data_IF_340368054501
#
_entry.id   IF_340368054501
#
_cell.length_a   1.000
_cell.length_b   1.000
_cell.length_c   1.000
_cell.angle_alpha   90.00
_cell.angle_beta   90.00
_cell.angle_gamma   90.00
#
_symmetry.space_group_name_H-M   'P 1'
#
loop_
_entity.id
_entity.type
_entity.pdbx_description
1 polymer ?
#
# COMPACT_ATOMS: atom_id res chain seq x y z
N UNK A 1 3.86 1.17 -21.42
CA UNK A 1 2.85 1.17 -22.53
C UNK A 1 1.91 2.04 -21.49
N UNK A 2 1.33 3.23 -22.61
CA UNK A 2 0.12 3.85 -22.05
C UNK A 2 -0.98 3.29 -20.97
N UNK A 3 -1.45 3.58 -19.87
CA UNK A 3 -2.56 3.18 -18.90
C UNK A 3 -3.31 3.16 -19.34
N UNK A 4 -3.74 2.45 -20.81
CA UNK A 4 -5.41 2.19 -20.91
C UNK A 4 -6.03 1.03 -20.27
N UNK A 5 -7.15 1.55 -20.17
CA UNK A 5 -8.23 0.59 -19.47
C UNK A 5 -9.39 0.51 -20.45
N UNK A 6 -9.67 -0.23 -21.34
CA UNK A 6 -10.63 0.18 -22.26
C UNK A 6 -12.10 -1.24 -22.09
N UNK A 7 -13.11 -0.36 -22.08
CA UNK A 7 -14.50 -1.16 -21.25
C UNK A 7 -15.06 -1.24 -23.09
N UNK A 8 -15.76 -2.56 -22.72
CA UNK A 8 -16.98 -2.79 -24.01
C UNK A 8 -17.99 -3.88 -23.95
N UNK A 9 -19.10 -4.16 -24.47
CA UNK A 9 -20.00 -4.94 -24.85
C UNK A 9 -19.39 -6.12 -25.13
N UNK A 10 -19.11 -7.35 -24.88
CA UNK A 10 -18.81 -8.26 -25.71
C UNK A 10 -19.66 -9.13 -26.30
N UNK A 11 -21.17 -8.66 -26.22
CA UNK A 11 -22.25 -9.50 -26.61
C UNK A 11 -22.36 -8.55 -28.14
N UNK A 12 -22.27 -7.44 -28.70
CA UNK A 12 -22.44 -6.36 -29.72
C UNK A 12 -21.25 -6.35 -30.48
N UNK A 13 -19.93 -6.28 -29.58
CA UNK A 13 -18.48 -6.35 -30.20
C UNK A 13 -18.14 -7.77 -31.17
N UNK A 14 -18.67 -8.60 -30.85
CA UNK A 14 -17.87 -9.72 -30.87
C UNK A 14 -19.16 -10.99 -30.39
N UNK A 15 -20.33 -10.97 -31.15
CA UNK A 15 -21.73 -11.72 -30.30
C UNK A 15 -21.15 -13.70 -30.69
N UNK A 16 -20.27 -14.05 -31.04
CA UNK A 16 -19.77 -15.36 -31.47
C UNK A 16 -18.75 -16.18 -30.88
N UNK A 17 -17.82 -14.85 -30.14
CA UNK A 17 -16.38 -15.44 -29.21
C UNK A 17 -16.63 -15.37 -28.46
N UNK A 18 -16.21 -16.16 -27.47
CA UNK A 18 -15.82 -16.85 -25.98
C UNK A 18 -14.54 -15.53 -26.11
N UNK A 19 -14.44 -14.61 -25.04
CA UNK A 19 -13.05 -14.28 -24.83
C UNK A 19 -12.22 -15.08 -24.07
N UNK A 20 -11.25 -15.98 -24.22
CA UNK A 20 -10.75 -17.25 -23.51
C UNK A 20 -9.20 -16.92 -23.19
N UNK A 21 -8.69 -15.75 -23.72
CA UNK A 21 -7.10 -15.08 -23.76
C UNK A 21 -6.40 -14.07 -23.65
N UNK A 22 -5.70 -13.56 -23.28
CA UNK A 22 -5.27 -12.19 -23.11
C UNK A 22 -5.09 -11.19 -24.59
N UNK A 23 -4.48 -12.53 -25.36
CA UNK A 23 -4.22 -11.71 -26.53
C UNK A 23 -5.55 -11.24 -27.08
N UNK A 24 -6.44 -12.60 -27.18
CA UNK A 24 -7.66 -11.86 -27.77
C UNK A 24 -8.46 -11.13 -27.31
N UNK A 25 -8.27 -10.94 -25.55
CA UNK A 25 -8.60 -9.72 -25.44
C UNK A 25 -8.24 -8.09 -25.60
N UNK A 26 -6.96 -8.38 -25.70
CA UNK A 26 -6.17 -6.86 -25.97
C UNK A 26 -6.56 -6.93 -27.76
N UNK A 27 -6.59 -7.74 -28.83
CA UNK A 27 -6.87 -7.71 -29.91
C UNK A 27 -8.33 -6.88 -29.55
N UNK A 28 -9.55 -7.65 -29.35
CA UNK A 28 -10.51 -6.76 -29.34
C UNK A 28 -10.99 -5.03 -28.64
N UNK A 29 -10.07 -4.69 -27.91
CA UNK A 29 -9.45 -3.72 -26.87
C UNK A 29 -9.08 -2.76 -28.12
N UNK A 30 -7.80 -3.35 -28.47
CA UNK A 30 -7.28 -2.18 -29.59
C UNK A 30 -8.19 -2.17 -31.39
N UNK A 31 -9.09 -3.23 -31.58
CA UNK A 31 -9.93 -3.34 -32.37
C UNK A 31 -11.42 -2.66 -32.60
N UNK A 32 -11.52 -1.11 -32.07
CA UNK A 32 -12.86 -0.46 -31.75
C UNK A 32 -13.65 -0.51 -33.55
N UNK A 33 -15.20 -1.24 -33.27
CA UNK A 33 -16.12 -0.96 -34.70
C UNK A 33 -16.80 0.12 -34.39
N UNK A 34 -17.10 0.81 -35.70
CA UNK A 34 -17.78 1.92 -35.81
C UNK A 34 -19.76 1.59 -35.64
N UNK A 35 -19.68 1.09 -34.34
CA UNK A 35 -21.00 0.71 -33.65
C UNK A 35 -22.01 1.80 -32.72
N UNK A 36 -20.66 2.65 -32.19
CA UNK A 36 -21.21 3.44 -31.18
C UNK A 36 -20.66 2.81 -29.77
N UNK A 37 -21.72 3.15 -28.66
CA UNK A 37 -21.76 2.85 -27.39
C UNK A 37 -23.43 1.98 -27.48
N UNK A 38 -23.23 1.02 -26.99
CA UNK A 38 -24.16 0.32 -26.38
C UNK A 38 -25.13 0.59 -25.03
N UNK A 39 -26.43 0.43 -25.12
CA UNK A 39 -27.33 1.12 -23.56
C UNK A 39 -26.81 0.59 -22.56
N UNK A 40 -25.80 -0.72 -22.23
CA UNK A 40 -24.42 -1.33 -21.34
C UNK A 40 -23.98 -0.18 -21.18
N UNK A 41 -23.19 0.15 -22.03
CA UNK A 41 -21.62 1.20 -21.47
C UNK A 41 -22.36 2.52 -21.52
N UNK A 42 -23.54 2.73 -22.19
CA UNK A 42 -23.48 4.26 -21.50
C UNK A 42 -24.51 4.27 -19.97
N UNK A 43 -25.35 3.30 -19.53
CA UNK A 43 -26.02 2.64 -18.50
C UNK A 43 -24.35 2.57 -17.17
N UNK A 44 -23.55 1.83 -17.83
CA UNK A 44 -22.47 1.76 -16.65
C UNK A 44 -21.74 3.21 -16.83
N UNK A 45 -21.27 3.90 -17.58
CA UNK A 45 -20.78 5.05 -17.36
C UNK A 45 -21.53 6.04 -16.67
N UNK A 46 -22.58 6.02 -16.67
CA UNK A 46 -23.89 6.58 -15.36
C UNK A 46 -23.79 6.35 -14.04
N UNK A 47 -23.77 4.63 -14.10
CA UNK A 47 -23.51 4.34 -12.90
C UNK A 47 -21.89 5.01 -12.05
N UNK A 48 -20.97 5.02 -12.77
CA UNK A 48 -19.64 5.17 -12.43
C UNK A 48 -19.84 6.59 -12.12
N UNK A 49 -20.59 7.83 -13.02
CA UNK A 49 -20.83 9.05 -12.57
C UNK A 49 -21.53 9.36 -11.40
N UNK A 50 -22.34 8.50 -10.83
CA UNK A 50 -23.10 8.60 -9.94
C UNK A 50 -22.29 8.39 -9.05
N UNK A 51 -21.49 7.56 -8.90
CA UNK A 51 -20.67 6.97 -7.73
C UNK A 51 -19.45 7.45 -7.29
N UNK A 52 -19.10 8.68 -8.21
CA UNK A 52 -17.76 9.65 -8.38
C UNK A 52 -18.01 10.75 -8.45
N UNK A 53 -19.67 11.52 -8.39
CA UNK A 53 -20.11 12.14 -8.12
C UNK A 53 -20.87 12.56 -7.10
N UNK A 54 -21.13 11.27 -6.14
CA UNK A 54 -21.75 11.61 -4.85
C UNK A 54 -21.33 12.44 -3.51
N UNK A 55 -22.18 13.18 -3.08
CA UNK A 55 -21.72 13.76 -2.12
C UNK A 55 -20.73 13.33 -1.16
N UNK A 56 -20.66 11.70 -0.72
CA UNK A 56 -20.25 11.11 0.05
C UNK A 56 -19.58 10.54 -0.16
N UNK A 57 -19.19 10.70 -1.66
CA UNK A 57 -18.17 9.33 -1.97
C UNK A 57 -17.01 10.35 -2.59
N UNK A 58 -17.24 11.45 -3.57
CA UNK A 58 -16.46 12.44 -4.16
C UNK A 58 -15.80 12.74 -3.46
N UNK A 59 -15.32 12.83 -1.82
CA UNK A 59 -14.10 13.46 -1.53
C UNK A 59 -12.97 12.31 -1.40
N UNK A 60 -13.71 10.99 -2.07
CA UNK A 60 -12.36 10.11 -2.64
C UNK A 60 -11.34 10.42 -3.87
N UNK A 61 -11.80 11.03 -4.56
CA UNK A 61 -11.61 10.79 -6.00
C UNK A 61 -10.74 12.66 -6.26
N UNK A 62 -9.47 12.34 -6.87
CA UNK A 62 -9.29 13.79 -7.29
C UNK A 62 -10.31 14.43 -7.86
N UNK A 63 -9.98 15.99 -8.18
CA UNK A 63 -10.73 16.54 -9.07
C UNK A 63 -10.52 16.85 -10.75
N UNK A 64 -9.54 15.70 -10.99
CA UNK A 64 -9.38 15.58 -12.38
C UNK A 64 -10.61 14.22 -12.90
N UNK A 65 -10.45 13.31 -11.58
CA UNK A 65 -11.14 12.01 -11.90
C UNK A 65 -12.76 13.16 -11.95
N UNK A 66 -12.85 13.70 -10.78
CA UNK A 66 -14.43 14.44 -11.13
C UNK A 66 -15.16 14.83 -12.50
N UNK A 67 -14.20 15.80 -12.64
CA UNK A 67 -14.21 16.40 -13.98
C UNK A 67 -14.55 15.33 -14.82
N UNK A 68 -14.09 14.38 -15.28
CA UNK A 68 -13.93 13.86 -16.51
C UNK A 68 -15.38 12.75 -16.53
N UNK A 69 -15.75 12.68 -15.14
CA UNK A 69 -17.19 11.59 -15.23
C UNK A 69 -18.20 12.43 -14.99
N UNK A 70 -17.87 13.63 -14.66
CA UNK A 70 -19.31 14.68 -14.66
C UNK A 70 -19.90 15.26 -16.27
N UNK A 71 -18.85 14.27 -17.24
CA UNK A 71 -18.85 14.88 -18.84
C UNK A 71 -19.36 13.71 -19.28
N UNK A 72 -19.80 12.50 -19.08
CA UNK A 72 -19.85 11.39 -19.24
C UNK A 72 -21.28 11.06 -20.62
N UNK A 73 -21.86 12.03 -20.50
CA UNK A 73 -23.03 12.08 -21.58
C UNK A 73 -22.17 12.65 -22.88
N UNK A 74 -21.01 13.77 -22.86
CA UNK A 74 -19.84 14.02 -23.77
C UNK A 74 -19.71 12.69 -25.02
N UNK A 75 -19.53 11.94 -24.07
CA UNK A 75 -18.98 10.07 -24.49
C UNK A 75 -20.00 9.36 -25.60
N UNK A 76 -21.33 9.71 -25.12
CA UNK A 76 -22.61 8.93 -25.70
C UNK A 76 -22.68 8.83 -27.34
N UNK A 77 -22.30 9.77 -27.72
CA UNK A 77 -22.02 9.91 -29.59
C UNK A 77 -21.33 9.46 -30.05
N UNK A 78 -19.87 8.71 -29.41
CA UNK A 78 -18.79 8.41 -29.88
C UNK A 78 -19.04 7.24 -30.77
N UNK A 79 -18.38 7.27 -32.45
CA UNK A 79 -18.83 6.12 -33.30
C UNK A 79 -17.70 5.00 -32.57
N UNK A 80 -17.00 4.78 -31.67
CA UNK A 80 -16.30 3.74 -31.39
C UNK A 80 -17.61 2.89 -30.44
N UNK A 81 -17.19 1.54 -30.86
CA UNK A 81 -18.12 0.87 -29.63
C UNK A 81 -16.93 0.35 -28.31
N UNK A 82 -15.99 0.93 -28.30
CA UNK A 82 -15.04 0.71 -27.50
C UNK A 82 -14.37 1.74 -26.13
N UNK A 83 -14.85 1.96 -25.44
CA UNK A 83 -14.53 3.27 -24.42
C UNK A 83 -13.39 3.09 -23.75
N UNK A 84 -12.19 3.78 -23.77
CA UNK A 84 -11.03 4.14 -23.54
C UNK A 84 -11.07 5.25 -22.33
N UNK A 85 -10.38 4.83 -21.06
CA UNK A 85 -10.55 5.49 -19.91
C UNK A 85 -8.19 6.26 -20.37
N UNK A 86 -7.96 6.63 -19.89
CA UNK A 86 -6.41 6.96 -20.14
C UNK A 86 -6.07 7.35 -18.43
N UNK A 87 -4.88 6.89 -17.37
CA UNK A 87 -4.27 7.08 -16.46
C UNK A 87 -5.16 7.08 -15.47
N UNK A 88 -6.73 7.54 -15.95
CA UNK A 88 -7.56 8.45 -14.26
C UNK A 88 -7.43 7.16 -13.23
N UNK A 89 -7.72 5.92 -13.57
CA UNK A 89 -7.56 4.50 -12.88
C UNK A 89 -6.39 4.29 -11.88
N UNK A 90 -5.40 4.78 -12.39
CA UNK A 90 -4.14 4.62 -11.57
C UNK A 90 -3.62 5.94 -10.30
N UNK A 91 -4.39 6.94 -10.41
CA UNK A 91 -4.53 7.82 -9.58
C UNK A 91 -5.65 7.61 -8.45
N UNK A 92 -6.75 6.16 -8.26
CA UNK A 92 -7.27 5.94 -7.38
C UNK A 92 -7.58 4.60 -7.46
N UNK A 93 -7.24 4.14 -6.60
CA UNK A 93 -7.38 2.24 -6.31
C UNK A 93 -8.82 1.83 -5.94
N UNK A 94 -9.50 3.21 -5.28
CA UNK A 94 -11.34 2.94 -5.21
C UNK A 94 -11.58 2.84 -6.64
N UNK A 95 -11.65 4.16 -7.42
CA UNK A 95 -11.84 4.27 -8.94
C UNK A 95 -11.75 2.73 -9.79
N UNK A 96 -10.58 2.13 -9.77
CA UNK A 96 -10.00 1.22 -10.29
C UNK A 96 -11.37 -0.38 -9.78
N UNK A 97 -11.68 -0.09 -8.75
CA UNK A 97 -12.24 -0.98 -7.50
C UNK A 97 -13.45 -0.76 -8.36
N UNK A 98 -14.12 0.34 -8.15
CA UNK A 98 -15.43 0.87 -8.37
C UNK A 98 -15.41 0.21 -10.48
N UNK A 99 -14.81 0.61 -11.27
CA UNK A 99 -14.46 0.49 -12.67
C UNK A 99 -15.01 -0.78 -12.46
N UNK A 100 -14.03 -2.40 -12.03
CA UNK A 100 -14.37 -3.69 -12.21
C UNK A 100 -15.80 -3.76 -11.53
N UNK A 101 -16.30 -3.35 -10.25
CA UNK A 101 -17.58 -4.17 -9.78
C UNK A 101 -18.45 -3.60 -10.46
N UNK A 102 -18.67 -2.20 -11.31
CA UNK A 102 -19.78 -1.63 -12.36
C UNK A 102 -19.85 -2.45 -13.74
N UNK A 103 -18.48 -2.64 -13.85
CA UNK A 103 -18.59 -3.22 -15.71
C UNK A 103 -19.45 -4.73 -15.62
N UNK A 104 -18.91 -5.38 -14.26
CA UNK A 104 -20.12 -7.00 -13.57
C UNK A 104 -21.13 -6.70 -13.58
N UNK A 105 -22.11 -5.70 -13.02
CA UNK A 105 -22.89 -5.45 -12.77
C UNK A 105 -23.72 -4.93 -14.44
N UNK A 106 -23.06 -4.20 -15.24
CA UNK A 106 -23.89 -4.21 -16.77
C UNK A 106 -23.27 -5.23 -17.45
N UNK A 107 -22.94 -6.43 -17.48
CA UNK A 107 -22.61 -7.06 -18.07
C UNK A 107 -21.45 -7.06 -19.15
N UNK A 108 -20.22 -5.88 -19.20
CA UNK A 108 -19.40 -5.48 -19.54
C UNK A 108 -18.28 -6.03 -19.32
N UNK A 109 -17.39 -6.07 -20.47
CA UNK A 109 -16.05 -6.37 -20.32
C UNK A 109 -14.69 -5.16 -20.44
N UNK A 110 -13.93 -5.65 -19.47
CA UNK A 110 -12.93 -4.64 -19.71
C UNK A 110 -11.25 -5.27 -19.86
N UNK A 111 -10.31 -4.73 -20.59
CA UNK A 111 -8.88 -5.07 -21.07
C UNK A 111 -8.18 -3.80 -20.25
N UNK A 112 -7.28 -4.35 -19.33
CA UNK A 112 -5.98 -3.19 -18.39
C UNK A 112 -4.90 -3.19 -19.19
N UNK A 113 -4.19 -2.68 -20.29
CA UNK A 113 -3.47 -2.63 -20.66
C UNK A 113 -2.19 -2.45 -20.20
N UNK A 114 -2.17 -1.77 -19.00
CA UNK A 114 -0.87 -1.40 -18.64
C UNK A 114 -0.94 -2.89 -17.74
N UNK A 115 -1.09 -3.57 -16.71
CA UNK A 115 -1.15 -4.81 -15.61
C UNK A 115 -1.33 -5.77 -16.39
N UNK A 116 -2.14 -5.63 -18.08
CA UNK A 116 -1.97 -7.11 -18.59
C UNK A 116 -3.23 -7.73 -18.32
N UNK A 117 -4.39 -7.18 -17.60
CA UNK A 117 -5.71 -8.13 -17.19
C UNK A 117 -6.46 -7.99 -17.90
N UNK A 118 -7.83 -9.16 -17.94
CA UNK A 118 -9.17 -8.95 -18.33
C UNK A 118 -10.14 -9.73 -17.34
N UNK A 119 -11.02 -8.44 -17.49
CA UNK A 119 -11.93 -8.51 -16.75
C UNK A 119 -13.37 -8.98 -17.33
N UNK A 120 -13.89 -9.78 -16.64
CA UNK A 120 -15.91 -9.74 -16.96
C UNK A 120 -16.65 -10.42 -15.99
N UNK A 121 -17.58 -10.12 -16.04
CA UNK A 121 -18.77 -10.99 -15.18
C UNK A 121 -18.32 -12.10 -14.20
N UNK A 122 -17.69 -12.99 -15.08
CA UNK A 122 -17.57 -14.26 -14.51
C UNK A 122 -16.03 -14.72 -14.12
N UNK A 123 -15.33 -13.96 -15.21
CA UNK A 123 -13.80 -14.47 -15.30
C UNK A 123 -12.65 -13.19 -15.45
N UNK A 124 -11.76 -13.29 -14.00
CA UNK A 124 -10.70 -12.73 -14.55
C UNK A 124 -9.60 -13.63 -14.83
N UNK A 125 -8.28 -12.47 -16.11
CA UNK A 125 -7.64 -13.17 -15.90
C UNK A 125 -6.50 -12.15 -16.20
N UNK A 126 -4.83 -13.00 -15.58
CA UNK A 126 -4.59 -14.49 -15.60
C UNK A 126 -4.16 -14.74 -13.83
N UNK A 127 -5.40 -14.06 -13.35
CA UNK A 127 -4.98 -14.50 -11.62
C UNK A 127 -6.16 -14.00 -10.86
N UNK A 128 -7.32 -14.61 -11.06
CA UNK A 128 -8.74 -13.95 -10.46
C UNK A 128 -8.37 -14.09 -9.05
N UNK A 129 -8.03 -14.90 -8.72
CA UNK A 129 -8.09 -15.27 -6.68
C UNK A 129 -7.26 -14.12 -5.91
N UNK A 130 -5.86 -13.23 -6.81
CA UNK A 130 -5.49 -12.29 -5.93
C UNK A 130 -6.29 -11.16 -6.29
N UNK A 131 -6.75 -11.12 -7.74
CA UNK A 131 -7.18 -9.88 -7.89
C UNK A 131 -8.84 -9.34 -6.87
N UNK A 132 -9.03 -10.60 -7.04
CA UNK A 132 -10.68 -10.45 -6.18
C UNK A 132 -10.04 -9.58 -4.89
N UNK A 133 -9.02 -10.65 -4.31
CA UNK A 133 -8.76 -10.22 -2.74
C UNK A 133 -8.10 -9.07 -2.33
N UNK A 134 -7.49 -8.34 -3.68
CA UNK A 134 -7.31 -6.97 -3.94
C UNK A 134 -8.07 -5.72 -3.88
N UNK A 135 -9.11 -6.10 -4.64
CA UNK A 135 -10.32 -5.44 -5.05
C UNK A 135 -11.15 -5.63 -3.73
N UNK A 136 -11.50 -6.65 -2.85
CA UNK A 136 -12.32 -6.89 -1.83
C UNK A 136 -11.85 -6.15 -0.80
N UNK A 137 -10.30 -5.76 -0.50
CA UNK A 137 -9.44 -4.66 0.62
C UNK A 137 -9.72 -3.29 0.39
N UNK A 138 -9.55 -3.21 -0.74
CA UNK A 138 -9.96 -1.27 -1.23
C UNK A 138 -11.50 -1.12 -0.89
N UNK A 139 -11.90 0.27 0.29
CA UNK A 139 -12.90 0.21 0.92
C UNK A 139 -12.77 2.01 0.62
N UNK A 140 -14.28 2.63 0.62
CA UNK A 140 -13.95 3.54 0.56
C UNK A 140 -13.28 4.67 1.88
N UNK A 141 -13.22 5.95 1.81
CA UNK A 141 -12.33 6.68 2.94
C UNK A 141 -13.81 7.32 3.03
N UNK A 142 -14.38 7.10 4.39
CA UNK A 142 -15.27 7.32 5.24
C UNK A 142 -15.23 9.33 5.22
N UNK A 143 -16.63 9.74 5.23
CA UNK A 143 -16.77 11.02 5.66
C UNK A 143 -15.96 11.38 6.99
N UNK A 144 -15.97 10.92 7.99
CA UNK A 144 -15.24 11.06 9.52
C UNK A 144 -13.82 11.40 9.38
N UNK A 145 -12.94 9.86 7.99
CA UNK A 145 -11.96 10.08 7.87
C UNK A 145 -11.46 11.13 7.34
N UNK A 146 -12.35 11.85 6.57
CA UNK A 146 -11.87 12.91 5.86
C UNK A 146 -12.19 14.26 6.05
N UNK A 147 -12.90 14.27 7.08
CA UNK A 147 -13.12 15.89 7.63
C UNK A 147 -12.55 15.78 8.94
N UNK A 148 -11.69 15.16 9.22
CA UNK A 148 -9.94 15.28 10.00
C UNK A 148 -8.92 16.01 9.10
N UNK A 149 -9.31 16.27 8.02
CA UNK A 149 -7.95 17.13 7.09
C UNK A 149 -8.80 18.32 6.75
N UNK A 150 -9.49 19.19 7.47
CA UNK A 150 -9.92 20.09 7.42
C UNK A 150 -9.49 21.87 7.55
N UNK A 151 -7.84 21.24 8.08
CA UNK A 151 -6.83 22.38 8.80
C UNK A 151 -5.70 21.60 8.62
N UNK A 152 -4.17 22.48 8.91
CA UNK A 152 -3.04 21.87 8.66
C UNK A 152 -2.92 21.82 10.62
N UNK A 153 -2.62 21.16 11.17
CA UNK A 153 -2.21 21.37 12.78
C UNK A 153 -0.86 22.95 13.06
N UNK A 154 -1.11 23.74 13.51
CA UNK A 154 -0.27 24.55 13.98
C UNK A 154 0.62 24.92 14.25
N UNK A 155 1.54 23.79 14.46
CA UNK A 155 2.81 23.25 14.84
C UNK A 155 3.28 21.44 14.28
N UNK A 156 4.09 21.39 14.99
CA UNK A 156 4.59 19.33 15.12
C UNK A 156 3.89 19.07 16.21
N UNK A 157 3.56 19.51 17.39
CA UNK A 157 3.01 18.75 18.29
C UNK A 157 1.68 19.05 18.88
N UNK A 158 0.52 19.22 17.88
CA UNK A 158 -0.46 19.34 17.56
C UNK A 158 -0.55 18.23 16.84
N UNK A 159 0.43 18.09 15.44
CA UNK A 159 0.50 17.43 14.20
C UNK A 159 0.78 15.81 15.33
N UNK A 160 1.45 15.92 15.86
CA UNK A 160 1.51 14.64 16.86
C UNK A 160 0.25 14.15 17.30
N UNK A 161 -0.60 14.73 17.62
CA UNK A 161 -2.07 14.65 18.64
C UNK A 161 -2.71 14.45 17.58
N UNK A 162 -2.65 14.92 16.19
CA UNK A 162 -3.46 14.68 15.51
C UNK A 162 -3.52 13.25 14.53
N UNK A 163 -1.90 12.64 14.46
CA UNK A 163 -1.81 11.39 14.18
C UNK A 163 -2.43 10.12 15.13
N UNK A 164 -2.13 10.17 16.31
CA UNK A 164 -2.77 9.77 17.21
C UNK A 164 -4.31 9.57 17.28
N UNK A 165 -5.51 10.45 17.04
CA UNK A 165 -6.74 10.98 17.04
C UNK A 165 -6.71 9.72 15.67
N UNK A 166 -6.05 10.30 14.62
CA UNK A 166 -6.15 9.43 13.29
C UNK A 166 -6.07 7.92 13.40
N UNK A 167 -4.81 7.49 13.80
CA UNK A 167 -4.87 6.24 14.26
C UNK A 167 -6.10 5.15 14.89
N UNK A 168 -6.54 6.01 15.78
CA UNK A 168 -7.99 5.57 16.71
C UNK A 168 -8.95 5.82 15.82
N UNK A 169 -8.89 6.91 14.85
CA UNK A 169 -10.65 6.54 13.93
C UNK A 169 -10.53 5.21 13.20
N UNK A 170 -9.44 5.33 12.58
CA UNK A 170 -8.99 4.31 11.54
C UNK A 170 -8.97 2.58 12.37
N UNK A 171 -8.95 2.77 13.95
CA UNK A 171 -8.42 1.11 14.66
C UNK A 171 -8.94 0.41 13.93
N UNK A 172 -10.50 0.22 13.37
CA UNK A 172 -11.21 -0.89 12.92
C UNK A 172 -10.55 -1.62 11.77
N UNK A 173 -10.00 -0.34 10.77
CA UNK A 173 -9.07 -0.76 9.75
C UNK A 173 -7.90 -2.00 10.16
N UNK A 174 -7.40 -0.36 10.57
CA UNK A 174 -5.25 -0.48 10.79
C UNK A 174 -5.28 -1.60 12.24
N UNK A 175 -6.36 -1.82 13.12
CA UNK A 175 -6.27 -2.55 14.45
C UNK A 175 -5.21 -1.79 15.27
N UNK A 176 -4.83 -0.72 15.52
CA UNK A 176 -4.00 -0.65 16.12
C UNK A 176 -4.90 0.13 17.85
N UNK A 177 -4.59 -0.18 18.64
CA UNK A 177 -5.00 0.40 19.99
C UNK A 177 -3.83 0.53 20.87
N UNK A 178 -3.85 1.35 21.95
CA UNK A 178 -2.73 1.66 23.39
C UNK A 178 -2.95 0.63 23.98
N UNK A 179 -2.04 -0.23 23.93
CA UNK A 179 -1.83 -1.22 25.30
C UNK A 179 -0.33 -1.34 25.44
N UNK A 180 -0.15 -2.21 26.00
CA UNK A 180 0.91 -2.43 27.04
C UNK A 180 1.42 -4.06 26.27
N UNK A 181 2.82 -3.91 25.95
CA UNK A 181 3.42 -5.50 25.92
C UNK A 181 4.49 -5.79 26.58
N UNK A 182 5.01 -6.70 26.36
CA UNK A 182 6.22 -7.14 27.84
C UNK A 182 6.86 -7.91 26.97
N UNK A 183 8.10 -7.27 27.09
CA UNK A 183 9.48 -8.14 26.53
C UNK A 183 10.75 -7.27 26.97
N UNK A 184 11.96 -7.81 26.68
CA UNK A 184 13.02 -7.09 26.82
C UNK A 184 13.23 -5.48 26.27
N UNK A 185 12.15 -5.43 25.05
CA UNK A 185 12.26 -3.97 24.51
C UNK A 185 11.13 -3.28 24.97
N UNK A 186 10.09 -3.84 25.45
CA UNK A 186 8.71 -2.93 25.16
C UNK A 186 8.49 -3.23 27.02
N UNK A 187 8.46 -2.40 27.87
CA UNK A 187 7.47 -1.81 28.79
C UNK A 187 7.16 -0.06 28.87
N UNK A 188 6.53 -0.01 27.91
CA UNK A 188 5.88 1.08 27.70
C UNK A 188 4.46 1.24 26.98
N UNK A 189 3.59 1.91 27.22
CA UNK A 189 2.06 2.33 26.66
C UNK A 189 2.53 3.04 25.65
N UNK A 190 2.06 2.13 23.95
CA UNK A 190 2.49 2.86 23.15
C UNK A 190 1.22 2.21 22.28
N UNK A 191 0.44 2.72 20.71
CA UNK A 191 -0.32 1.91 20.02
C UNK A 191 0.71 0.78 19.19
N UNK A 192 -0.30 -0.31 19.40
CA UNK A 192 0.25 -1.72 19.16
C UNK A 192 -0.86 -2.51 18.50
N UNK A 193 -0.49 -3.40 16.95
CA UNK A 193 -1.88 -4.08 16.55
C UNK A 193 -1.26 -5.69 16.81
N UNK A 194 -2.23 -6.12 17.05
CA UNK A 194 -1.87 -7.87 17.52
C UNK A 194 -2.41 -8.99 15.72
N UNK A 195 -1.33 -9.30 15.79
CA UNK A 195 -1.67 -10.24 14.29
C UNK A 195 -2.17 -11.46 14.68
N UNK A 196 -1.41 -11.87 15.18
CA UNK A 196 -1.98 -13.82 15.94
C UNK A 196 -1.05 -13.11 17.56
N UNK A 197 -0.76 -14.62 18.32
CA UNK A 197 -0.24 -14.81 20.00
C UNK A 197 0.88 -14.23 19.66
N UNK A 198 1.96 -14.44 18.62
CA UNK A 198 3.50 -14.50 18.55
C UNK A 198 3.94 -13.12 17.76
N UNK A 199 2.72 -12.45 16.81
CA UNK A 199 3.31 -11.78 16.06
C UNK A 199 2.64 -10.65 16.76
N UNK A 200 3.25 -9.07 16.84
CA UNK A 200 2.87 -7.98 16.91
C UNK A 200 3.82 -6.91 16.54
N UNK A 201 2.68 -5.08 16.15
CA UNK A 201 3.83 -4.81 15.67
C UNK A 201 3.09 -3.23 16.34
N UNK A 202 4.28 -2.06 16.72
CA UNK A 202 4.33 -0.78 17.22
C UNK A 202 4.33 -0.12 15.67
N UNK A 203 3.15 1.24 16.17
CA UNK A 203 3.38 2.35 15.23
C UNK A 203 4.05 4.03 15.69
N UNK A 204 5.14 4.34 15.31
CA UNK A 204 5.48 5.68 15.78
C UNK A 204 5.55 6.76 14.20
N UNK A 205 4.78 7.76 14.44
CA UNK A 205 4.99 8.84 13.40
C UNK A 205 5.37 9.56 14.04
N UNK A 206 6.73 10.60 13.12
CA UNK A 206 7.84 11.11 13.31
C UNK A 206 7.10 12.39 12.43
N UNK A 207 7.00 13.96 13.58
CA UNK A 207 7.38 15.32 12.59
C UNK A 207 8.94 15.20 12.46
N UNK A 208 8.71 16.31 11.70
CA UNK A 208 10.08 16.88 11.16
C UNK A 208 10.07 17.54 12.40
N UNK A 209 11.96 17.80 12.60
CA UNK A 209 12.36 18.52 14.04
C UNK A 209 13.16 19.76 13.10
N UNK A 210 12.25 20.61 12.53
CA UNK A 210 12.81 21.98 11.69
C UNK A 210 12.10 23.32 12.06
N UNK A 211 12.59 24.33 12.32
CA UNK A 211 12.14 25.65 12.83
C UNK A 211 10.67 25.94 11.93
N UNK A 212 9.60 26.43 11.70
CA UNK A 212 8.47 26.71 11.00
C UNK A 212 8.21 25.65 10.00
N UNK A 213 8.39 24.07 9.80
CA UNK A 213 8.00 23.17 9.12
C UNK A 213 6.99 22.25 10.04
N UNK A 214 5.83 22.44 9.58
CA UNK A 214 4.54 21.38 10.09
C UNK A 214 4.64 19.97 9.21
N UNK A 215 5.14 19.09 9.20
CA UNK A 215 5.30 17.83 8.58
C UNK A 215 5.83 16.84 9.56
N UNK A 216 5.24 15.29 8.38
CA UNK A 216 5.94 13.94 9.24
C UNK A 216 6.89 13.87 8.24
N UNK A 217 8.25 13.61 9.24
CA UNK A 217 9.44 13.16 8.37
C UNK A 217 9.59 11.04 8.07
N UNK A 218 9.26 10.71 9.11
CA UNK A 218 9.36 9.70 9.11
C UNK A 218 7.60 8.64 10.17
N UNK A 219 7.73 7.06 8.89
CA UNK A 219 7.09 6.36 9.91
C UNK A 219 7.87 5.26 10.14
N UNK A 220 7.98 4.82 11.59
CA UNK A 220 8.72 3.44 11.84
C UNK A 220 7.46 2.83 12.52
N UNK A 221 7.67 1.69 11.99
CA UNK A 221 7.26 0.24 12.40
C UNK A 221 8.07 -0.51 13.31
N UNK A 222 7.89 -1.52 14.27
CA UNK A 222 8.70 -2.22 15.12
C UNK A 222 7.92 -3.44 15.48
N UNK A 223 8.24 -4.98 13.97
CA UNK A 223 7.36 -5.74 14.30
C UNK A 223 8.32 -6.75 15.56
N UNK A 224 7.51 -7.24 16.43
CA UNK A 224 7.87 -7.90 17.66
C UNK A 224 7.38 -9.53 17.30
N UNK A 225 8.31 -10.83 16.90
CA UNK A 225 8.28 -11.93 17.15
C UNK A 225 8.43 -12.23 18.76
N UNK A 226 6.99 -12.74 19.04
CA UNK A 226 7.41 -12.92 20.49
C UNK A 226 7.87 -14.75 20.50
N UNK A 227 9.12 -15.00 21.33
CA UNK A 227 9.84 -15.94 21.61
C UNK A 227 9.59 -16.75 22.78
N UNK A 228 9.25 -15.90 23.87
CA UNK A 228 8.55 -16.03 25.44
C UNK A 228 8.19 -15.09 25.85
N UNK A 229 7.60 -15.11 27.00
CA UNK A 229 6.90 -13.82 28.02
C UNK A 229 7.70 -12.34 28.02
N UNK A 230 9.41 -12.82 28.26
CA UNK A 230 10.09 -11.72 27.83
C UNK A 230 11.03 -11.63 27.01
N UNK A 231 11.39 -12.49 26.46
CA UNK A 231 12.40 -12.60 24.93
C UNK A 231 11.39 -12.37 23.92
N UNK A 232 11.61 -11.12 23.12
CA UNK A 232 11.21 -11.23 21.11
C UNK A 232 12.30 -10.42 20.47
N UNK A 233 12.02 -11.14 19.32
CA UNK A 233 12.89 -10.69 18.04
C UNK A 233 12.48 -9.54 17.70
N UNK A 234 12.98 -8.09 17.65
CA UNK A 234 12.65 -7.05 17.20
C UNK A 234 13.12 -6.43 15.99
N UNK A 235 12.24 -6.47 14.63
CA UNK A 235 12.49 -5.93 13.62
C UNK A 235 11.82 -4.26 13.71
N UNK A 236 12.92 -3.15 13.45
CA UNK A 236 12.71 -2.44 13.13
C UNK A 236 12.78 -1.69 11.55
N UNK A 237 11.76 -0.87 10.75
CA UNK A 237 11.26 -1.07 9.83
C UNK A 237 11.27 0.49 9.88
N UNK A 238 11.41 1.77 9.07
CA UNK A 238 12.19 2.55 9.16
C UNK A 238 11.42 3.42 7.44
N UNK A 239 10.36 4.21 7.11
CA UNK A 239 10.00 4.65 5.60
C UNK A 239 9.89 6.24 5.87
N UNK A 240 10.97 6.95 5.33
CA UNK A 240 10.75 8.52 5.11
C UNK A 240 10.04 8.91 4.32
N UNK A 241 9.34 9.92 4.91
CA UNK A 241 8.63 10.93 3.95
C UNK A 241 9.29 11.63 3.36
N UNK A 242 9.76 11.92 2.01
CA UNK A 242 9.91 12.69 1.07
C UNK A 242 8.90 13.88 0.76
N UNK A 243 8.98 15.44 0.38
CA UNK A 243 8.41 15.89 0.15
C UNK A 243 6.41 16.04 0.69
N UNK A 244 5.70 15.10 -0.14
CA UNK A 244 4.70 14.35 0.51
C UNK A 244 4.27 12.78 0.43
N UNK A 245 5.81 12.49 0.01
CA UNK A 245 5.68 10.66 -0.69
C UNK A 245 6.02 10.23 0.48
N UNK A 246 5.38 8.41 0.62
CA UNK A 246 6.18 7.90 1.81
C UNK A 246 7.34 6.60 0.68
N UNK A 247 8.08 6.92 1.59
CA UNK A 247 9.37 6.38 0.53
C UNK A 247 9.48 4.58 1.26
N UNK A 248 8.67 3.98 0.35
CA UNK A 248 8.05 2.52 0.41
C UNK A 248 8.61 1.41 -0.75
N UNK A 249 9.26 2.13 -1.96
CA UNK A 249 9.88 1.34 -2.68
C UNK A 249 11.42 2.29 -3.11
N UNK A 250 12.56 1.54 -2.83
CA UNK A 250 14.22 2.34 -2.73
C UNK A 250 14.77 2.80 -3.71
N UNK A 251 14.27 1.75 -4.86
CA UNK A 251 14.84 1.67 -6.39
C UNK A 251 14.15 2.71 -7.09
N UNK A 252 12.96 3.35 -7.28
CA UNK A 252 11.99 4.23 -7.87
C UNK A 252 12.49 5.03 -7.37
N UNK A 253 12.68 5.74 -6.02
CA UNK A 253 12.48 6.92 -5.40
C UNK A 253 13.35 8.07 -4.77
N UNK A 254 14.62 7.00 -4.49
CA UNK A 254 15.96 7.64 -4.06
C UNK A 254 15.79 8.05 -2.25
N UNK A 255 16.82 7.46 -1.63
CA UNK A 255 16.56 8.03 -0.16
C UNK A 255 16.71 9.07 0.12
N UNK A 256 17.28 10.01 -1.01
CA UNK A 256 18.06 11.25 -1.06
C UNK A 256 16.37 12.21 -1.20
N UNK A 257 15.92 13.20 0.04
CA UNK A 257 15.21 14.30 -0.01
C UNK A 257 14.87 15.02 1.65
N UNK A 258 14.14 15.48 1.75
CA UNK A 258 13.48 16.14 2.98
C UNK A 258 12.28 16.42 3.04
N UNK A 259 11.21 16.21 4.03
CA UNK A 259 9.91 16.60 3.84
C UNK A 259 9.48 18.04 3.91
N UNK A 260 8.26 17.91 3.33
CA UNK A 260 8.14 19.27 2.25
C UNK A 260 7.03 20.09 3.70
N UNK A 261 7.20 21.24 3.78
CA UNK A 261 6.10 21.62 4.71
C UNK A 261 4.66 21.29 4.30
N UNK A 262 3.29 20.98 5.10
CA UNK A 262 2.20 21.17 5.05
C UNK A 262 1.27 22.61 4.76
N UNK A 263 1.19 23.26 3.46
CA UNK A 263 0.79 24.54 3.14
C UNK A 263 -0.77 24.19 2.75
N UNK A 264 -1.08 23.15 2.40
CA UNK A 264 -2.23 23.03 2.10
C UNK A 264 -2.91 21.24 2.88
N UNK A 265 -4.21 21.28 3.78
CA UNK A 265 -4.64 20.32 4.41
C UNK A 265 -4.83 18.64 3.36
N UNK A 266 -4.97 18.89 2.06
CA UNK A 266 -4.68 18.23 0.82
C UNK A 266 -3.45 17.33 1.09
N UNK A 267 -2.45 18.04 1.26
CA UNK A 267 -1.37 17.56 1.24
C UNK A 267 -1.07 16.51 2.66
N UNK A 268 -1.27 16.75 3.60
CA UNK A 268 -1.41 16.00 4.69
C UNK A 268 -2.14 14.64 4.86
N UNK A 269 -3.43 15.35 4.40
CA UNK A 269 -4.38 13.92 3.39
C UNK A 269 -3.52 12.62 2.41
N UNK A 270 -3.21 13.45 1.82
CA UNK A 270 -2.35 12.46 0.87
C UNK A 270 -1.16 11.52 1.49
N UNK A 271 -0.50 12.25 2.31
CA UNK A 271 0.80 12.00 3.30
C UNK A 271 0.07 10.69 3.99
N UNK A 272 -1.08 11.15 4.94
CA UNK A 272 -1.58 10.03 5.74
C UNK A 272 -2.80 8.97 4.75
N UNK A 273 -3.22 9.00 3.13
CA UNK A 273 -3.51 7.82 3.22
C UNK A 273 -2.53 6.87 2.28
N UNK A 274 -1.34 7.22 1.90
CA UNK A 274 -0.04 6.45 1.61
C UNK A 274 -0.05 5.69 2.87
N UNK A 275 0.27 6.23 3.93
CA UNK A 275 0.39 5.69 5.02
C UNK A 275 -0.87 5.03 5.27
N UNK A 276 -1.89 4.98 5.57
CA UNK A 276 -3.42 4.02 5.45
C UNK A 276 -3.14 2.62 4.68
N UNK A 277 -2.12 2.88 3.25
CA UNK A 277 -2.38 2.03 2.17
C UNK A 277 -1.33 1.40 2.46
N UNK A 278 -0.11 1.77 3.15
CA UNK A 278 0.57 0.80 3.25
C UNK A 278 0.65 0.16 4.35
N UNK A 279 -0.34 0.88 5.45
CA UNK A 279 -0.59 -0.17 6.75
C UNK A 279 -1.21 -1.09 6.85
N UNK A 280 -2.18 -1.08 5.36
CA UNK A 280 -3.18 -2.35 5.09
C UNK A 280 -2.42 -3.35 4.21
N UNK A 281 -1.38 -2.90 3.32
CA UNK A 281 -0.07 -4.26 2.31
C UNK A 281 0.62 -4.29 3.54
N UNK A 282 1.50 -3.89 4.62
CA UNK A 282 2.13 -4.07 5.59
C UNK A 282 1.55 -5.21 6.44
N UNK A 283 -0.18 -5.28 6.69
CA UNK A 283 -0.86 -6.42 7.64
C UNK A 283 -0.64 -7.56 7.06
N UNK A 284 -0.92 -7.41 5.86
CA UNK A 284 -0.96 -8.94 4.78
C UNK A 284 0.30 -9.68 4.97
N UNK A 285 1.61 -8.89 5.06
CA UNK A 285 2.97 -9.76 5.60
C UNK A 285 3.54 -10.06 6.44
N UNK A 286 1.97 -10.00 7.65
CA UNK A 286 2.28 -10.38 9.06
C UNK A 286 0.69 -11.65 9.42
N UNK A 287 0.29 -12.04 8.20
CA UNK A 287 0.03 -12.83 8.74
C UNK A 287 0.28 -14.18 9.25
N UNK A 288 1.43 -14.52 9.03
CA UNK A 288 2.61 -15.60 9.40
C UNK A 288 3.80 -15.34 9.40
N UNK A 289 4.73 -16.17 10.20
CA UNK A 289 5.96 -16.06 10.46
C UNK A 289 6.67 -16.28 8.92
N UNK A 290 6.34 -17.32 8.12
CA UNK A 290 7.08 -17.80 6.96
C UNK A 290 6.61 -16.32 5.89
N UNK A 291 5.32 -16.15 6.12
CA UNK A 291 5.32 -15.07 4.76
C UNK A 291 5.68 -13.37 5.58
N UNK A 292 6.48 -13.19 7.11
CA UNK A 292 7.41 -12.14 7.25
C UNK A 292 8.72 -12.19 7.08
N UNK A 293 9.01 -13.25 7.08
CA UNK A 293 10.50 -13.85 6.85
C UNK A 293 10.57 -13.61 5.51
N UNK A 294 10.09 -13.84 4.72
CA UNK A 294 10.12 -13.93 3.20
C UNK A 294 10.12 -12.67 2.93
N UNK A 295 9.41 -11.68 3.69
CA UNK A 295 9.64 -10.38 3.46
C UNK A 295 10.55 -9.82 3.01
N UNK A 296 10.68 -9.76 4.78
CA UNK A 296 11.81 -8.64 5.58
C UNK A 296 13.34 -9.35 5.19
N UNK A 297 13.75 -10.55 4.47
CA UNK A 297 14.99 -10.93 4.61
C UNK A 297 14.96 -11.18 2.77
N UNK A 298 14.17 -11.50 2.43
CA UNK A 298 14.28 -11.90 0.48
C UNK A 298 13.30 -10.71 -0.03
N UNK A 299 12.36 -9.81 0.38
CA UNK A 299 11.97 -8.69 -0.39
C UNK A 299 12.36 -7.45 -0.29
N UNK A 300 11.65 -6.36 -0.96
CA UNK A 300 12.06 -5.47 -1.18
C UNK A 300 12.47 -4.50 0.69
N UNK A 301 11.33 -5.24 1.21
CA UNK A 301 11.50 -4.73 2.54
C UNK A 301 12.98 -4.42 3.47
N UNK A 302 14.16 -5.41 3.61
CA UNK A 302 15.38 -5.75 3.70
C UNK A 302 16.11 -4.02 3.69
N UNK A 303 15.61 -3.57 2.52
CA UNK A 303 16.18 -2.39 2.28
C UNK A 303 15.57 -1.46 3.24
N UNK A 304 14.76 -1.37 3.82
CA UNK A 304 14.61 -0.47 5.31
C UNK A 304 14.76 -0.87 6.37
N UNK A 305 15.45 -2.06 6.32
CA UNK A 305 15.87 -2.35 7.91
C UNK A 305 17.82 -2.11 7.53
N UNK A 306 18.06 -1.08 8.15
CA UNK A 306 19.60 -0.73 8.72
C UNK A 306 19.97 -0.98 9.97
N UNK A 307 21.54 -1.20 10.12
CA UNK A 307 22.23 -0.90 11.45
C UNK A 307 22.22 -1.76 12.19
N UNK A 308 21.82 -2.08 13.28
CA UNK A 308 21.12 -3.28 14.09
C UNK A 308 19.96 -3.76 13.66
N UNK A 309 18.97 -3.33 13.29
CA UNK A 309 17.71 -3.99 12.56
C UNK A 309 18.15 -5.02 11.81
N UNK A 310 19.37 -5.17 10.94
CA UNK A 310 19.75 -6.33 10.13
C UNK A 310 20.59 -7.35 10.96
N UNK A 311 20.94 -7.13 12.34
CA UNK A 311 21.10 -8.29 12.60
C UNK A 311 20.21 -8.64 13.81
N UNK A 312 18.54 -8.17 14.11
CA UNK A 312 17.48 -8.95 14.57
C UNK A 312 16.96 -9.55 13.29
N UNK A 313 16.58 -8.98 11.94
CA UNK A 313 16.16 -9.95 11.32
C UNK A 313 16.71 -11.24 10.74
N UNK A 314 18.28 -10.62 10.94
CA UNK A 314 19.41 -12.31 10.74
C UNK A 314 18.60 -13.30 12.07
N UNK A 315 18.88 -12.72 13.21
CA UNK A 315 18.38 -13.64 14.11
C UNK A 315 16.92 -14.29 13.76
N UNK A 316 16.02 -13.66 13.43
CA UNK A 316 14.60 -14.12 12.87
C UNK A 316 14.52 -15.49 11.48
N UNK A 317 15.60 -15.19 10.70
CA UNK A 317 15.91 -15.90 9.36
C UNK A 317 16.48 -17.39 9.87
N UNK A 318 17.53 -17.40 11.28
CA UNK A 318 17.65 -18.16 12.03
C UNK A 318 16.79 -18.82 12.50
N UNK A 319 15.76 -18.05 13.65
CA UNK A 319 14.95 -18.82 14.46
C UNK A 319 14.19 -19.53 13.36
N UNK A 320 13.58 -18.86 12.19
CA UNK A 320 13.08 -19.74 11.24
C UNK A 320 13.52 -20.99 10.06
N UNK A 321 14.95 -21.74 10.52
CA UNK A 321 15.58 -22.00 9.82
C UNK A 321 15.55 -21.67 8.67
N UNK A 322 15.81 -20.63 7.81
CA UNK A 322 15.97 -20.11 6.89
C UNK A 322 16.95 -20.79 5.64
N UNK A 323 16.46 -21.58 4.75
CA UNK A 323 17.91 -22.32 4.06
C UNK A 323 18.71 -21.32 3.43
N UNK A 324 18.35 -19.76 3.45
CA UNK A 324 19.49 -18.94 2.40
C UNK A 324 20.17 -18.43 3.72
N UNK A 325 20.17 -18.60 4.98
CA UNK A 325 20.76 -18.18 6.05
C UNK A 325 22.15 -17.76 6.03
N UNK A 326 22.93 -18.63 5.64
CA UNK A 326 24.39 -18.07 5.34
C UNK A 326 24.30 -16.79 4.02
N UNK A 327 23.72 -17.28 3.10
CA UNK A 327 23.63 -15.98 2.25
C UNK A 327 23.48 -14.88 2.62
N UNK A 328 22.26 -14.92 3.50
CA UNK A 328 21.78 -13.62 3.93
C UNK A 328 22.88 -12.72 4.98
N UNK A 329 23.25 -13.55 5.46
CA UNK A 329 25.27 -13.31 6.46
C UNK A 329 25.38 -12.52 5.19
N UNK A 330 26.38 -13.33 4.60
CA UNK A 330 27.22 -13.03 3.38
C UNK A 330 26.95 -11.43 3.05
N UNK A 331 25.53 -11.12 2.84
CA UNK A 331 25.29 -9.82 2.11
C UNK A 331 24.25 -8.89 3.03
N UNK A 332 24.69 -8.82 4.28
CA UNK A 332 24.08 -7.88 5.80
C UNK A 332 25.34 -6.33 6.11
N UNK A 333 26.39 -6.50 5.89
CA UNK A 333 27.44 -5.26 6.39
C UNK A 333 27.07 -4.62 5.10
N UNK A 334 26.81 -4.24 4.72
CA UNK A 334 26.57 -3.03 3.74
C UNK A 334 25.29 -2.42 4.12
N UNK A 335 24.03 -3.11 4.52
CA UNK A 335 22.90 -2.56 4.94
C UNK A 335 23.10 -1.96 6.67
N UNK A 336 23.89 -2.40 7.39
CA UNK A 336 24.68 -2.47 8.49
C UNK A 336 24.89 -0.65 8.47
N UNK A 337 26.06 -1.04 7.23
CA UNK A 337 26.38 0.19 7.36
C UNK A 337 26.19 1.58 6.70
N UNK A 338 24.57 1.52 6.11
CA UNK A 338 23.70 2.74 5.98
C UNK A 338 23.39 3.02 6.96
N UNK A 339 23.66 2.89 8.38
CA UNK A 339 23.31 3.66 9.45
C UNK A 339 24.41 4.67 9.88
N UNK A 340 24.40 5.65 10.17
CA UNK A 340 25.03 6.84 10.53
C UNK A 340 26.13 6.19 11.60
N UNK A 341 25.24 5.33 12.81
CA UNK A 341 26.20 4.81 14.15
C UNK A 341 27.27 3.41 13.52
N UNK A 342 26.95 2.85 12.35
CA UNK A 342 27.79 1.60 12.25
C UNK A 342 28.03 1.71 11.09
N UNK A 343 28.28 2.97 10.30
CA UNK A 343 29.05 2.79 9.01
C UNK A 343 30.40 2.57 8.96
N UNK A 344 30.97 2.48 10.26
CA UNK A 344 32.55 1.46 10.35
C UNK A 344 32.63 0.16 11.31
N UNK A 345 31.36 -0.39 10.94
CA UNK A 345 31.39 -1.98 11.29
C UNK A 345 32.17 -2.31 10.69
N UNK A 346 33.11 -3.64 11.32
CA UNK A 346 33.83 -4.56 10.35
C UNK A 346 33.14 -6.04 10.36
N UNK A 347 33.55 -6.73 9.57
CA UNK A 347 33.28 -7.73 9.44
C UNK A 347 32.76 -9.05 10.40
N UNK A 348 34.44 -8.92 11.30
CA UNK A 348 34.26 -9.59 12.60
C UNK A 348 33.69 -8.97 14.02
N UNK A 349 33.51 -7.46 14.18
CA UNK A 349 32.18 -6.59 14.71
C UNK A 349 30.94 -7.34 14.48
N UNK A 350 30.98 -7.52 13.24
CA UNK A 350 29.39 -8.27 12.72
C UNK A 350 28.69 -9.05 13.42
N UNK A 351 30.20 -10.21 13.06
CA UNK A 351 30.29 -11.97 13.71
C UNK A 351 29.70 -11.47 14.68
N UNK A 352 30.65 -11.05 15.34
CA UNK A 352 30.55 -11.15 17.26
C UNK A 352 29.40 -10.73 17.35
N UNK A 353 28.73 -9.71 17.08
CA UNK A 353 27.39 -8.87 17.35
C UNK A 353 26.53 -9.83 17.00
N UNK A 354 26.03 -10.59 15.88
CA UNK A 354 25.62 -11.77 15.84
C UNK A 354 25.70 -12.83 16.44
N UNK A 355 26.49 -13.81 16.62
CA UNK A 355 26.50 -14.73 16.98
C UNK A 355 26.15 -14.43 19.05
N UNK A 356 26.52 -12.89 19.10
CA UNK A 356 26.01 -12.81 20.57
C UNK A 356 24.22 -12.83 20.80
N UNK A 357 23.67 -11.83 20.23
CA UNK A 357 22.08 -11.46 19.92
C UNK A 357 21.53 -13.38 19.49
N UNK A 358 22.39 -13.89 18.47
CA UNK A 358 21.50 -15.05 18.56
C UNK A 358 21.49 -16.09 20.14
N UNK A 359 22.92 -15.86 20.48
CA UNK A 359 22.67 -16.53 22.05
C UNK A 359 22.01 -16.06 22.76
N UNK A 360 21.67 -14.64 23.04
CA UNK A 360 21.04 -13.95 23.51
C UNK A 360 19.43 -13.92 23.76
N UNK A 361 18.99 -14.12 22.44
CA UNK A 361 17.61 -14.24 22.36
C UNK A 361 17.01 -15.46 21.88
N UNK A 362 17.72 -16.39 21.22
CA UNK A 362 17.71 -17.98 20.53
C UNK A 362 17.76 -19.15 21.61
N UNK A 363 18.96 -19.14 22.26
CA UNK A 363 19.53 -20.23 23.17
C UNK A 363 18.95 -19.08 24.39
N UNK A 364 18.73 -20.50 25.38
CA UNK A 364 18.04 -20.31 26.79
C UNK A 364 18.50 -19.46 27.81
#
# INVERSE_FOLDING_TARGET
>A
MAALFYVWDATQHHPQKTISTLEQAEFFATNPQDLGFTENLKSWLLDVEQIVTSPELAENFDEEIIQFFTKVQGFFNFSSNVFVIEHLQEKSKYLYKILVETLRKHKLVAFDAKHYVFFSQDVIFPDQESIEEMLGAVNPITKEQLLQFKAIPENGDKLIVFAKEWLKINKKSLKFNESVKNNQYTKKHSYYRDFNDLIYESILILCANKKNVTTYSEITLSSYIQISTQKAIRIVRTHYINNYTLQYFPNIHGVEGEASHFDDPSQLQFVLQQVYDFLIYDAEKHKNLNTLNQWVNHGDEKQYITGLGVISRLVFAKYMNDPLYDQLVDEALPYIQRHRFFKKMTLEDFHERLTKEIKDILDK
#
